data_IF_949625820428
#
_entry.id   IF_949625820428
#
_cell.length_a   1.000
_cell.length_b   1.000
_cell.length_c   1.000
_cell.angle_alpha   90.00
_cell.angle_beta   90.00
_cell.angle_gamma   90.00
#
_symmetry.space_group_name_H-M   'P 1'
#
loop_
_entity.id
_entity.type
_entity.pdbx_description
1 polymer ?
#
# COMPACT_ATOMS: atom_id res chain seq x y z
N UNK A 1 29.08 4.65 16.03
CA UNK A 1 27.67 5.31 15.70
C UNK A 1 26.54 4.83 15.53
N UNK A 2 26.36 3.69 15.97
CA UNK A 2 25.01 3.30 15.11
C UNK A 2 23.80 4.09 14.98
N UNK A 3 24.13 4.15 13.52
CA UNK A 3 22.75 4.59 13.25
C UNK A 3 21.48 3.48 13.52
N UNK A 4 20.58 4.18 14.05
CA UNK A 4 18.95 3.54 14.38
C UNK A 4 18.36 3.88 13.01
N UNK A 5 18.32 2.58 12.72
CA UNK A 5 17.71 2.10 11.21
C UNK A 5 16.22 2.52 11.52
N UNK A 6 16.03 3.81 10.99
CA UNK A 6 14.41 4.03 10.98
C UNK A 6 13.97 3.66 10.10
N UNK A 7 12.70 2.59 10.24
CA UNK A 7 12.20 2.11 9.56
C UNK A 7 10.48 2.53 9.22
N UNK A 8 9.89 2.05 7.75
CA UNK A 8 9.08 2.17 7.30
C UNK A 8 7.90 1.44 7.84
N UNK A 9 6.77 1.51 7.85
CA UNK A 9 5.79 -0.04 8.10
C UNK A 9 4.57 0.03 7.42
N UNK A 10 3.91 -0.84 6.72
CA UNK A 10 2.94 -1.31 5.50
C UNK A 10 2.23 -2.23 5.50
N UNK A 11 1.42 -2.27 4.86
CA UNK A 11 0.44 -3.30 4.37
C UNK A 11 0.33 -3.58 2.72
N UNK A 12 0.34 -4.50 2.77
CA UNK A 12 0.35 -5.29 1.43
C UNK A 12 -0.60 -6.52 1.25
N UNK A 13 -2.14 -6.64 0.91
CA UNK A 13 -2.68 -7.55 0.23
C UNK A 13 -2.02 -8.20 -0.84
N UNK A 14 -1.69 -9.90 -0.43
CA UNK A 14 -1.13 -10.66 -1.32
C UNK A 14 -1.61 -10.95 -2.85
N UNK A 15 -2.89 -10.59 -2.54
CA UNK A 15 -3.70 -10.87 -3.60
C UNK A 15 -3.40 -9.76 -4.93
N UNK A 16 -3.29 -8.47 -4.29
CA UNK A 16 -2.79 -7.24 -5.16
C UNK A 16 -1.65 -7.18 -6.25
N UNK A 17 -0.53 -7.82 -6.33
CA UNK A 17 0.00 -7.51 -7.37
C UNK A 17 -0.96 -8.59 -8.72
N UNK A 18 -0.26 -7.39 -9.89
CA UNK A 18 -1.01 -8.85 -11.05
C UNK A 18 0.13 -10.17 -11.54
N UNK A 19 -0.94 -10.74 -12.10
CA UNK A 19 -0.31 -12.19 -12.58
C UNK A 19 1.12 -11.65 -13.53
N UNK A 20 1.96 -12.20 -12.88
CA UNK A 20 3.60 -12.39 -13.73
C UNK A 20 4.22 -10.69 -12.62
N UNK A 21 3.53 -10.08 -12.38
CA UNK A 21 3.97 -9.10 -11.08
C UNK A 21 4.90 -9.32 -10.03
N UNK A 22 6.55 -8.76 -10.02
CA UNK A 22 7.38 -9.27 -9.28
C UNK A 22 7.71 -7.66 -8.23
N UNK A 23 7.23 -7.84 -7.17
CA UNK A 23 7.87 -7.07 -6.25
C UNK A 23 9.77 -7.50 -5.71
N UNK A 24 10.33 -6.76 -6.22
CA UNK A 24 11.80 -6.93 -5.64
C UNK A 24 12.90 -5.55 -5.62
N UNK A 25 13.89 -5.63 -5.27
CA UNK A 25 14.67 -4.80 -5.22
C UNK A 25 14.50 -3.92 -3.89
N UNK A 26 13.91 -4.23 -3.13
CA UNK A 26 13.73 -3.67 -1.30
C UNK A 26 13.29 -4.77 -0.71
N UNK A 27 13.95 -4.90 0.46
CA UNK A 27 14.23 -6.10 1.53
C UNK A 27 12.85 -5.57 2.50
N UNK A 28 11.25 -6.85 2.56
CA UNK A 28 11.16 -6.92 3.42
C UNK A 28 10.91 -7.70 3.83
N UNK A 29 10.97 -6.95 5.84
CA UNK A 29 10.89 -7.58 6.65
C UNK A 29 9.09 -7.85 7.10
N UNK A 30 8.81 -9.28 7.15
CA UNK A 30 7.25 -9.75 7.23
C UNK A 30 6.32 -9.78 8.79
N UNK A 31 5.78 -8.79 9.22
CA UNK A 31 5.84 -8.74 10.98
C UNK A 31 4.69 -9.24 10.93
N UNK A 32 3.57 -9.79 10.10
CA UNK A 32 2.64 -9.93 10.42
C UNK A 32 2.19 -10.28 9.04
N UNK A 33 1.21 -11.86 8.97
CA UNK A 33 0.64 -12.80 8.14
C UNK A 33 -0.68 -13.02 8.98
N UNK A 34 -1.92 -12.68 8.15
CA UNK A 34 -3.13 -12.76 8.57
C UNK A 34 -4.22 -13.21 7.53
N UNK A 35 -5.05 -14.19 7.26
CA UNK A 35 -6.29 -14.52 6.30
C UNK A 35 -7.38 -14.70 6.59
N UNK A 36 -8.15 -13.63 6.12
CA UNK A 36 -9.41 -12.61 6.63
C UNK A 36 -10.28 -13.04 5.33
N UNK A 37 -11.78 -12.71 5.79
CA UNK A 37 -12.42 -11.68 4.82
C UNK A 37 -12.08 -10.87 4.12
N UNK A 38 -12.49 -10.36 3.27
CA UNK A 38 -12.13 -9.17 2.59
C UNK A 38 -13.61 -8.41 2.72
N UNK A 39 -13.16 -6.65 3.40
CA UNK A 39 -14.36 -6.30 3.77
C UNK A 39 -14.70 -5.44 2.49
N UNK A 40 -15.99 -6.17 2.32
CA UNK A 40 -16.89 -5.73 0.55
C UNK A 40 -15.98 -5.76 -0.54
N UNK A 41 -15.85 -6.82 -1.17
CA UNK A 41 -15.21 -6.86 -2.13
C UNK A 41 -15.72 -6.61 -3.60
N UNK A 42 -15.28 -5.65 -3.96
CA UNK A 42 -15.74 -5.26 -5.35
C UNK A 42 -15.93 -6.37 -6.61
N UNK A 43 -16.47 -6.62 -7.62
CA UNK A 43 -16.50 -7.76 -8.44
C UNK A 43 -14.78 -7.50 -9.36
N UNK A 44 -14.53 -8.72 -8.97
CA UNK A 44 -12.40 -8.86 -9.38
C UNK A 44 -12.01 -9.34 -8.08
N UNK A 45 -12.57 -8.73 -6.96
CA UNK A 45 -11.70 -8.88 -5.91
C UNK A 45 -12.00 -10.66 -5.43
N UNK A 46 -10.86 -10.92 -4.80
CA UNK A 46 -10.96 -12.22 -3.90
C UNK A 46 -11.58 -12.28 -2.52
N UNK A 47 -12.96 -12.81 -2.26
CA UNK A 47 -13.36 -12.66 -0.91
C UNK A 47 -12.57 -13.12 0.02
N UNK A 48 -11.76 -13.35 0.22
CA UNK A 48 -10.88 -13.71 1.02
C UNK A 48 -9.37 -12.94 0.59
N UNK A 49 -8.92 -12.30 1.74
CA UNK A 49 -7.43 -11.55 1.37
C UNK A 49 -6.19 -12.16 2.38
N UNK A 50 -4.95 -12.23 1.96
CA UNK A 50 -4.11 -12.32 2.91
C UNK A 50 -3.64 -10.91 3.21
N UNK A 51 -3.17 -9.98 4.27
CA UNK A 51 -2.46 -9.09 4.47
C UNK A 51 -1.23 -9.48 5.00
N UNK A 52 -0.32 -8.79 4.53
CA UNK A 52 0.78 -8.82 5.00
C UNK A 52 0.84 -7.06 5.61
N UNK A 53 1.48 -7.45 7.03
CA UNK A 53 2.34 -6.63 7.58
C UNK A 53 3.57 -6.27 7.69
N UNK A 54 4.10 -5.32 6.71
CA UNK A 54 5.95 -5.53 6.50
C UNK A 54 6.54 -4.09 6.91
N UNK A 55 8.12 -4.02 7.13
CA UNK A 55 8.84 -3.00 7.68
C UNK A 55 9.99 -3.15 6.56
N UNK A 56 10.43 -1.62 5.87
CA UNK A 56 11.68 -1.91 5.33
C UNK A 56 12.15 -0.74 5.95
N UNK A 57 13.57 -0.94 5.49
CA UNK A 57 14.66 0.58 5.87
C UNK A 57 13.57 2.33 5.07
N UNK A 58 13.51 3.04 6.39
CA UNK A 58 12.96 4.32 4.99
C UNK A 58 13.36 4.55 4.28
N UNK A 59 14.96 4.75 3.71
CA UNK A 59 15.98 5.34 2.74
C UNK A 59 15.38 4.73 1.28
N UNK A 60 14.69 3.39 1.65
CA UNK A 60 14.07 2.82 0.42
C UNK A 60 12.58 3.33 0.12
N UNK A 61 12.12 4.34 0.92
CA UNK A 61 10.65 4.29 1.07
C UNK A 61 10.53 4.72 -0.55
N UNK A 62 11.11 5.33 -1.42
CA UNK A 62 10.47 5.60 -2.83
C UNK A 62 11.03 4.98 -4.15
N UNK A 63 11.79 3.82 -3.54
CA UNK A 63 12.25 2.43 -4.03
C UNK A 63 11.05 1.87 -4.18
N UNK A 64 10.44 1.19 -2.81
CA UNK A 64 9.15 0.38 -2.55
C UNK A 64 8.08 0.96 -3.44
N UNK A 65 7.68 1.80 -3.20
CA UNK A 65 6.60 2.86 -4.01
C UNK A 65 6.54 2.57 -5.13
N UNK A 66 8.40 2.77 -5.94
CA UNK A 66 7.96 3.04 -7.69
C UNK A 66 7.69 1.17 -7.70
N UNK A 67 8.50 0.43 -7.35
CA UNK A 67 7.91 -1.02 -7.30
C UNK A 67 7.02 -1.51 -7.05
N UNK A 68 6.03 -1.10 -5.94
CA UNK A 68 5.04 -1.48 -6.22
C UNK A 68 3.88 -0.90 -7.38
N UNK A 69 4.23 0.39 -7.62
CA UNK A 69 3.45 0.73 -8.70
C UNK A 69 3.65 0.16 -9.57
N UNK A 70 4.50 -0.03 -10.23
CA UNK A 70 5.22 -1.31 -11.12
C UNK A 70 4.90 -2.79 -10.89
N UNK A 71 4.31 -3.14 -10.06
CA UNK A 71 3.95 -5.12 -9.57
C UNK A 71 2.20 -4.85 -9.39
N UNK A 72 1.52 -3.89 -8.99
CA UNK A 72 -0.03 -3.79 -8.47
C UNK A 72 -0.59 -4.18 -9.83
N UNK A 73 -1.82 -4.57 -9.73
CA UNK A 73 -3.31 -4.85 -10.66
C UNK A 73 -4.22 -3.65 -10.77
N UNK A 74 -4.27 -2.93 -12.13
CA UNK A 74 -4.69 -1.51 -12.36
C UNK A 74 -5.84 -1.89 -12.09
N UNK A 75 -6.39 -3.42 -12.46
CA UNK A 75 -8.24 -3.35 -11.96
C UNK A 75 -8.48 -3.67 -10.60
N UNK A 76 -9.98 -3.40 -10.26
CA UNK A 76 -10.29 -3.29 -9.03
C UNK A 76 -9.85 -2.77 -7.63
N UNK A 77 -9.30 -1.57 -8.20
CA UNK A 77 -8.58 -0.67 -7.00
C UNK A 77 -8.07 -1.16 -5.88
N UNK A 78 -6.72 -1.92 -6.67
CA UNK A 78 -5.82 -2.39 -5.80
C UNK A 78 -4.90 -0.92 -5.65
N UNK A 79 -4.48 -1.00 -4.13
CA UNK A 79 -3.84 -0.21 -3.10
C UNK A 79 -2.77 -1.03 -2.45
N UNK A 80 -1.43 -0.30 -2.07
CA UNK A 80 -0.45 -0.66 -0.92
C UNK A 80 -0.60 0.60 -0.02
N UNK A 81 0.20 0.73 0.90
CA UNK A 81 -0.01 1.89 1.86
C UNK A 81 1.07 1.39 2.99
N UNK A 82 2.09 2.72 3.07
CA UNK A 82 3.11 2.53 4.25
C UNK A 82 2.87 3.37 4.59
N UNK A 83 3.92 4.05 5.88
CA UNK A 83 4.49 5.13 6.54
C UNK A 83 5.77 5.14 7.24
N UNK A 84 6.15 6.00 6.69
CA UNK A 84 7.68 6.81 7.51
C UNK A 84 7.26 7.68 8.76
N UNK A 85 8.15 7.84 9.54
CA UNK A 85 7.90 8.66 10.51
C UNK A 85 7.58 10.20 10.15
N UNK A 86 8.06 10.55 8.64
CA UNK A 86 7.22 11.76 8.90
C UNK A 86 6.25 11.93 7.58
N UNK A 87 6.21 10.83 6.33
CA UNK A 87 5.47 10.82 5.36
C UNK A 87 4.65 9.35 5.09
N UNK A 88 3.52 9.66 4.68
CA UNK A 88 2.47 8.56 4.10
C UNK A 88 2.47 7.94 2.73
N UNK A 89 2.56 7.08 2.31
CA UNK A 89 2.71 6.92 0.58
C UNK A 89 1.17 5.55 0.51
N UNK A 90 0.24 6.25 -0.51
CA UNK A 90 -0.64 5.52 -1.20
C UNK A 90 -0.28 5.03 -2.45
N UNK A 91 -0.01 3.87 -2.56
CA UNK A 91 0.70 3.47 -4.24
C UNK A 91 -0.59 2.27 -4.89
N UNK A 92 -0.84 3.01 -6.38
CA UNK A 92 -1.67 2.29 -6.74
C UNK A 92 -0.56 2.04 -7.98
N UNK A 93 -1.46 1.03 -9.26
CA UNK A 93 -0.94 0.60 -10.38
C UNK A 93 -0.64 1.85 -10.93
N UNK A 94 0.41 2.26 -11.41
CA UNK A 94 1.15 3.25 -12.18
C UNK A 94 0.92 4.61 -11.34
N UNK A 95 0.68 4.72 -10.35
CA UNK A 95 0.38 6.10 -9.57
C UNK A 95 0.76 5.76 -7.83
N UNK A 96 1.97 6.80 -7.52
CA UNK A 96 1.96 7.07 -6.11
C UNK A 96 1.91 8.43 -5.75
N UNK A 97 1.10 8.20 -4.53
CA UNK A 97 0.81 9.44 -4.04
C UNK A 97 1.87 9.40 -2.56
N UNK A 98 2.25 11.12 -2.38
CA UNK A 98 3.09 10.84 -1.20
C UNK A 98 3.01 12.32 -0.59
N UNK A 99 2.70 12.25 0.79
CA UNK A 99 2.18 13.51 1.37
C UNK A 99 2.99 13.44 3.03
N UNK A 100 2.61 14.63 3.59
CA UNK A 100 2.81 14.81 4.95
C UNK A 100 2.51 13.91 6.15
N UNK A 101 2.67 13.30 6.61
CA UNK A 101 1.73 12.70 8.50
C UNK A 101 0.74 13.45 8.21
N UNK A 102 -0.58 13.14 8.52
CA UNK A 102 -1.48 14.43 9.21
C UNK A 102 -1.86 15.31 8.23
N UNK A 103 -1.42 15.41 7.09
CA UNK A 103 -1.91 16.35 5.74
C UNK A 103 -3.39 15.95 5.47
N UNK A 104 -4.25 16.28 5.90
CA UNK A 104 -5.35 15.99 5.70
C UNK A 104 -6.57 16.50 4.18
N UNK A 105 -5.83 17.43 3.61
CA UNK A 105 -6.31 17.72 2.41
C UNK A 105 -5.61 16.78 1.53
N UNK A 106 -4.72 16.59 1.38
CA UNK A 106 -4.11 15.13 0.62
C UNK A 106 -4.29 14.02 1.16
N UNK A 107 -4.70 13.54 1.45
CA UNK A 107 -5.32 12.56 2.40
C UNK A 107 -6.97 12.65 1.69
N UNK A 108 -7.50 13.81 1.72
CA UNK A 108 -8.68 13.62 0.91
C UNK A 108 -8.44 13.88 -0.83
N UNK A 109 -7.83 14.62 -1.19
CA UNK A 109 -7.26 13.67 -2.56
C UNK A 109 -7.12 12.46 -3.15
N UNK A 110 -6.77 11.90 -1.97
CA UNK A 110 -5.66 10.14 -2.41
C UNK A 110 -6.84 9.63 -2.23
N UNK A 111 -8.29 10.03 -1.23
CA UNK A 111 -9.29 9.28 -1.00
C UNK A 111 -10.32 9.48 -2.13
N UNK A 112 -10.43 10.49 -2.45
CA UNK A 112 -10.88 11.09 -3.98
C UNK A 112 -10.53 10.62 -5.28
N UNK A 113 -9.15 9.80 -5.47
CA UNK A 113 -9.08 9.22 -6.61
C UNK A 113 -9.25 7.66 -6.12
N UNK A 114 -8.43 6.98 -5.24
CA UNK A 114 -9.22 5.70 -4.68
C UNK A 114 -10.92 5.87 -5.09
N UNK A 115 -11.62 6.27 -4.53
CA UNK A 115 -13.09 6.39 -5.37
C UNK A 115 -13.35 6.15 -7.07
N UNK A 116 -12.47 7.13 -7.09
CA UNK A 116 -12.25 6.93 -9.35
C UNK A 116 -11.63 5.81 -9.91
N UNK A 117 -11.30 5.18 -8.86
CA UNK A 117 -10.29 3.91 -9.03
C UNK A 117 -10.98 2.67 -9.03
N UNK A 118 -12.48 2.68 -7.97
CA UNK A 118 -13.35 1.87 -7.88
C UNK A 118 -12.38 1.07 -6.50
N UNK A 119 -11.87 1.85 -5.69
CA UNK A 119 -12.03 1.50 -4.04
C UNK A 119 -12.98 1.43 -3.52
N UNK A 120 -13.87 0.21 -2.88
CA UNK A 120 -14.95 0.25 -2.55
C UNK A 120 -14.30 1.22 -0.68
N UNK A 121 -15.93 2.23 -0.73
CA UNK A 121 -16.05 3.32 0.80
C UNK A 121 -15.55 2.20 1.70
N UNK A 122 -15.72 1.55 2.36
CA UNK A 122 -14.96 0.78 3.63
C UNK A 122 -13.79 0.60 3.27
N UNK A 123 -13.08 0.46 2.60
CA UNK A 123 -11.63 0.16 2.68
C UNK A 123 -10.90 1.37 2.67
N UNK A 124 -11.70 2.86 2.60
CA UNK A 124 -11.14 4.00 2.18
C UNK A 124 -10.98 4.67 3.60
N UNK A 125 -11.25 4.31 4.51
CA UNK A 125 -10.32 4.33 6.47
C UNK A 125 -9.33 4.40 6.26
N UNK A 126 -8.64 2.69 5.59
CA UNK A 126 -7.73 2.41 6.06
C UNK A 126 -6.18 3.71 4.91
N UNK A 127 -6.69 4.24 4.67
CA UNK A 127 -5.63 5.51 3.79
C UNK A 127 -4.98 6.14 4.75
N UNK A 128 -4.42 6.14 5.38
CA UNK A 128 -3.40 6.91 6.01
C UNK A 128 -1.94 7.20 5.69
#
# INVERSE_FOLDING_TARGET
MDRVERMLTGVLVAESPREGGVLSGVPLQVRRIERGPAPEPESGQSLRWTILEFAAPEDDAGRLAEALAACLEPAGGWYADFNTAAEAFVVFAGRVFRYPRGDGARRAEVAAYARSVGVPEPQLDRVD
#
